data_IF_020573629348
#
_entry.id   IF_020573629348
#
_cell.length_a   1.000
_cell.length_b   1.000
_cell.length_c   1.000
_cell.angle_alpha   90.00
_cell.angle_beta   90.00
_cell.angle_gamma   90.00
#
_symmetry.space_group_name_H-M   'P 1'
#
loop_
_entity.id
_entity.type
_entity.pdbx_description
1 polymer ?
#
# COMPACT_ATOMS: atom_id res chain seq x y z
N UNK A 1 -2.95 30.40 -1.84
CA UNK A 1 -3.54 29.40 -1.64
C UNK A 1 -3.23 28.14 -2.59
N UNK A 2 -3.08 27.30 -2.33
CA UNK A 2 -2.61 25.53 -2.87
C UNK A 2 -4.04 26.19 -4.22
N UNK A 3 -3.51 25.45 -5.27
CA UNK A 3 -4.43 25.02 -6.90
C UNK A 3 -4.92 23.75 -6.31
N UNK A 4 -6.03 22.93 -7.11
CA UNK A 4 -6.16 21.38 -6.99
C UNK A 4 -5.57 20.69 -7.31
N UNK A 5 -4.54 21.48 -8.74
CA UNK A 5 -3.58 20.55 -8.93
C UNK A 5 -2.58 19.74 -7.97
N UNK A 6 -1.78 21.50 -7.57
CA UNK A 6 -1.11 21.11 -6.16
C UNK A 6 -1.83 20.61 -5.79
N UNK A 7 -2.52 20.31 -4.55
CA UNK A 7 -2.84 19.38 -3.83
C UNK A 7 -3.50 17.80 -3.89
N UNK A 8 -3.73 17.62 -5.66
CA UNK A 8 -3.62 16.11 -6.03
C UNK A 8 -2.26 15.96 -6.10
N UNK A 9 -1.33 16.20 -6.85
CA UNK A 9 -0.17 16.01 -6.97
C UNK A 9 0.66 15.37 -5.71
N UNK A 10 0.29 16.98 -4.41
CA UNK A 10 1.10 16.18 -2.75
C UNK A 10 0.10 15.05 -2.49
N UNK A 11 -1.10 14.66 -2.54
CA UNK A 11 -1.65 13.27 -2.16
C UNK A 11 -1.41 12.07 -3.51
N UNK A 12 -1.03 12.15 -4.24
CA UNK A 12 -0.28 11.68 -5.35
C UNK A 12 1.17 10.78 -4.73
N UNK A 13 1.73 11.85 -4.14
CA UNK A 13 3.29 11.70 -3.74
C UNK A 13 3.11 10.78 -1.87
N UNK A 14 1.86 11.23 -1.20
CA UNK A 14 2.26 10.83 0.05
C UNK A 14 1.64 9.32 -0.58
N UNK A 15 0.49 8.89 -1.46
CA UNK A 15 0.26 7.67 -1.81
C UNK A 15 1.22 6.28 -2.29
N UNK A 16 2.00 7.19 -3.03
CA UNK A 16 3.44 6.57 -3.23
C UNK A 16 4.26 5.95 -1.95
N UNK A 17 4.23 6.87 -1.18
CA UNK A 17 5.16 6.40 -0.18
C UNK A 17 4.42 5.62 0.64
N UNK A 18 3.30 5.66 0.67
CA UNK A 18 2.25 4.56 1.57
C UNK A 18 2.49 3.63 1.27
N UNK A 19 2.65 3.71 -0.30
CA UNK A 19 2.14 2.12 -1.08
C UNK A 19 3.63 1.28 -0.42
N UNK A 20 4.51 1.68 -0.28
CA UNK A 20 6.05 0.93 0.15
C UNK A 20 5.81 0.38 1.04
N UNK A 21 4.64 0.28 2.57
CA UNK A 21 4.43 -0.02 3.68
C UNK A 21 5.89 0.04 4.31
N UNK A 22 6.49 -1.07 4.64
CA UNK A 22 7.53 -1.35 5.99
C UNK A 22 8.98 -0.53 5.10
N UNK A 23 8.53 0.09 3.49
CA UNK A 23 9.95 0.56 2.88
C UNK A 23 10.52 -0.64 2.50
N UNK A 24 11.96 -0.51 2.19
CA UNK A 24 12.80 -1.63 1.23
C UNK A 24 13.56 -2.56 2.80
N UNK A 25 13.17 -1.90 4.03
CA UNK A 25 13.58 -2.38 4.75
C UNK A 25 12.82 -3.56 5.57
N UNK A 26 11.28 -3.34 5.38
CA UNK A 26 10.50 -4.15 5.67
C UNK A 26 10.34 -5.00 4.43
N UNK A 27 10.35 -4.88 3.18
CA UNK A 27 10.72 -5.90 1.93
C UNK A 27 11.39 -6.60 2.18
N UNK A 28 12.73 -6.24 2.40
CA UNK A 28 14.09 -6.89 2.80
C UNK A 28 14.08 -8.46 3.71
N UNK A 29 13.26 -7.55 4.87
CA UNK A 29 12.63 -8.61 5.76
C UNK A 29 12.17 -9.66 5.53
N UNK A 30 10.93 -9.44 4.91
CA UNK A 30 9.94 -10.59 4.23
C UNK A 30 10.92 -11.36 2.95
N UNK A 31 11.71 -10.83 2.85
CA UNK A 31 12.65 -11.80 1.27
C UNK A 31 13.89 -12.73 2.49
N UNK A 32 13.91 -12.55 3.20
CA UNK A 32 14.69 -12.97 4.24
C UNK A 32 14.64 -14.02 5.12
N UNK A 33 12.70 -13.93 5.33
CA UNK A 33 12.20 -14.93 5.87
C UNK A 33 11.30 -16.03 4.85
N UNK A 34 12.21 -15.60 3.64
CA UNK A 34 11.42 -16.71 2.32
C UNK A 34 10.23 -17.03 1.97
N UNK A 35 9.60 -15.08 2.38
CA UNK A 35 8.49 -14.37 2.02
C UNK A 35 7.97 -13.84 0.92
N UNK A 36 7.48 -13.51 0.37
CA UNK A 36 6.68 -12.27 -0.88
C UNK A 36 6.44 -11.06 0.31
N UNK A 37 6.61 -9.67 0.20
CA UNK A 37 5.93 -8.82 0.47
C UNK A 37 4.21 -8.35 -0.10
N UNK A 38 3.12 -8.19 0.71
CA UNK A 38 2.27 -8.54 0.59
C UNK A 38 1.21 -8.13 -1.39
N UNK A 39 2.13 -6.92 -1.31
CA UNK A 39 1.49 -6.49 -2.72
C UNK A 39 1.89 -7.34 -4.15
N UNK A 40 2.98 -8.20 -3.49
CA UNK A 40 3.94 -9.35 -4.47
C UNK A 40 2.86 -10.45 -4.33
N UNK A 41 2.45 -10.51 -3.24
CA UNK A 41 1.20 -11.67 -3.19
C UNK A 41 0.09 -11.53 -3.87
N UNK A 42 -0.28 -10.59 -3.87
CA UNK A 42 -1.52 -10.41 -4.47
C UNK A 42 -1.34 -9.95 -5.82
N UNK A 43 -0.44 -9.86 -6.75
CA UNK A 43 0.23 -9.70 -7.89
C UNK A 43 -0.04 -10.85 -8.28
N UNK A 44 0.25 -12.31 -7.48
CA UNK A 44 0.47 -13.54 -7.82
C UNK A 44 -1.18 -14.26 -7.90
N UNK A 45 -1.74 -13.88 -7.04
CA UNK A 45 -3.12 -13.76 -6.78
C UNK A 45 -4.17 -13.79 -7.73
N UNK A 46 -4.52 -12.32 -8.15
CA UNK A 46 -5.58 -11.81 -8.60
C UNK A 46 -5.83 -11.78 -10.04
N UNK A 47 -6.08 -11.77 -10.84
CA UNK A 47 -6.13 -12.09 -12.32
C UNK A 47 -5.36 -10.47 -12.81
N UNK A 48 -4.46 -10.46 -14.14
CA UNK A 48 -3.69 -9.71 -13.65
C UNK A 48 -4.14 -8.44 -15.10
N UNK A 49 -5.14 -8.47 -15.38
CA UNK A 49 -6.31 -7.74 -16.55
C UNK A 49 -7.27 -7.30 -15.71
N UNK A 50 -7.54 -7.14 -14.33
CA UNK A 50 -8.39 -6.89 -13.65
C UNK A 50 -8.18 -6.15 -12.37
N UNK A 51 -8.74 -4.73 -12.13
CA UNK A 51 -8.40 -4.04 -11.06
C UNK A 51 -8.41 -4.26 -9.62
N UNK A 52 -7.21 -4.20 -9.09
CA UNK A 52 -7.63 -4.20 -7.30
C UNK A 52 -7.85 -3.36 -6.60
N UNK A 53 -9.40 -3.25 -5.98
CA UNK A 53 -9.07 -2.00 -4.84
C UNK A 53 -8.96 -2.07 -3.52
N UNK A 54 -8.19 -1.18 -3.98
CA UNK A 54 -7.55 -1.23 -2.33
C UNK A 54 -7.79 -0.76 -1.55
N UNK A 55 -8.46 -1.02 0.17
CA UNK A 55 -9.08 -0.14 0.83
C UNK A 55 -8.57 -0.25 2.16
N UNK A 56 -8.24 1.40 3.07
CA UNK A 56 -7.54 1.75 3.58
C UNK A 56 -6.37 1.57 3.43
N UNK A 57 -5.30 2.14 2.48
CA UNK A 57 -3.93 2.70 2.65
C UNK A 57 -3.59 3.87 3.63
N UNK A 58 -4.49 4.56 3.48
CA UNK A 58 -4.69 5.61 4.60
C UNK A 58 -4.58 5.05 6.07
N UNK A 59 -5.26 4.05 6.22
CA UNK A 59 -5.61 3.56 7.71
C UNK A 59 -3.80 4.18 8.81
N UNK A 60 -4.01 5.10 9.63
CA UNK A 60 -3.05 5.07 10.53
C UNK A 60 -1.78 6.54 9.86
N UNK A 61 -2.53 6.94 8.90
CA UNK A 61 -1.60 7.92 8.84
C UNK A 61 -1.59 9.30 9.90
N UNK A 62 -0.06 9.62 10.00
CA UNK A 62 -0.32 10.74 11.16
C UNK A 62 -0.54 10.38 12.44
N UNK A 63 -1.18 8.93 13.20
CA UNK A 63 -1.95 8.95 13.72
C UNK A 63 -0.69 8.89 15.14
N UNK A 64 0.08 8.34 15.26
CA UNK A 64 1.40 7.48 15.61
C UNK A 64 2.78 8.00 15.42
N UNK A 65 2.70 9.50 15.20
CA UNK A 65 4.33 10.32 15.66
C UNK A 65 5.43 9.52 16.54
N UNK A 66 5.20 9.13 17.63
CA UNK A 66 6.19 8.59 18.41
C UNK A 66 6.57 7.29 18.21
N UNK A 67 5.73 6.22 17.59
CA UNK A 67 5.82 5.08 17.07
C UNK A 67 6.41 5.04 15.47
N UNK A 68 6.67 6.01 14.64
CA UNK A 68 6.54 6.25 13.43
C UNK A 68 5.45 5.69 12.56
N UNK A 69 5.39 6.02 11.10
CA UNK A 69 4.86 5.74 10.22
C UNK A 69 4.08 4.07 10.00
N UNK A 70 2.90 3.73 9.87
CA UNK A 70 2.15 2.43 9.78
C UNK A 70 1.51 2.50 8.94
N UNK A 71 2.06 2.37 7.66
CA UNK A 71 1.25 2.33 6.41
C UNK A 71 -0.19 1.11 6.39
N UNK A 72 -1.22 1.61 6.21
CA UNK A 72 -2.47 0.94 6.08
C UNK A 72 -2.89 0.26 7.06
N UNK A 73 -2.09 0.86 8.68
CA UNK A 73 -2.44 0.61 9.65
C UNK A 73 -1.54 -1.20 10.23
N UNK A 74 -0.60 -1.63 8.94
CA UNK A 74 -0.02 -2.98 8.95
C UNK A 74 -0.92 -3.63 7.96
N UNK A 75 -1.76 -3.41 7.71
CA UNK A 75 -2.69 -4.36 6.70
C UNK A 75 -3.12 -3.96 5.45
N UNK A 76 -3.34 -4.83 4.20
CA UNK A 76 -3.45 -4.18 2.80
C UNK A 76 -5.10 -5.41 3.09
N UNK A 77 -5.72 -4.55 2.88
CA UNK A 77 -7.37 -4.86 2.64
C UNK A 77 -7.76 -4.61 0.80
N UNK A 78 -8.93 -5.32 0.30
CA UNK A 78 -9.37 -4.70 -0.86
C UNK A 78 -10.55 -5.67 -1.61
N UNK A 79 -10.67 -5.39 -2.79
CA UNK A 79 -11.63 -6.42 -3.54
C UNK A 79 -10.70 -6.63 -4.81
N UNK A 80 -10.76 -7.88 -5.38
CA UNK A 80 -10.02 -8.38 -6.44
C UNK A 80 -10.55 -9.51 -7.05
N UNK A 81 -10.09 -9.76 -8.28
CA UNK A 81 -11.01 -10.64 -9.03
C UNK A 81 -9.80 -12.20 -9.15
N UNK A 82 -10.34 -13.03 -8.69
CA UNK A 82 -9.51 -14.44 -9.04
C UNK A 82 -10.50 -15.65 -9.86
N UNK A 83 -9.95 -16.30 -10.79
CA UNK A 83 -10.35 -16.84 -11.76
C UNK A 83 -11.86 -16.07 -12.26
N UNK A 84 -11.98 -15.01 -13.05
CA UNK A 84 -12.87 -14.09 -12.91
C UNK A 84 -14.04 -14.17 -12.08
N UNK A 85 -13.59 -14.29 -10.56
CA UNK A 85 -14.86 -14.19 -9.28
C UNK A 85 -14.49 -13.10 -8.51
#
# INVERSE_FOLDING_TARGET
MSTLLELTEMLRQREQTLLQGGGESGAERQRKLGRLPVRERLTLLLDPDRPFLELGLWAAEGMYPEWGNVPAAGVVTGLGWIEGH
#
